data_IF_992738935885
#
_entry.id   IF_992738935885
#
_cell.length_a   1.000
_cell.length_b   1.000
_cell.length_c   1.000
_cell.angle_alpha   90.00
_cell.angle_beta   90.00
_cell.angle_gamma   90.00
#
_symmetry.space_group_name_H-M   'P 1'
#
loop_
_entity.id
_entity.type
_entity.pdbx_description
1 polymer ?
#
# COMPACT_ATOMS: atom_id res chain seq x y z
N UNK A 1 -38.55 -5.90 56.24
CA UNK A 1 -37.50 -5.92 55.84
C UNK A 1 -37.05 -7.23 55.44
N UNK A 2 -37.12 -7.13 53.59
CA UNK A 2 -36.46 -8.44 52.75
C UNK A 2 -35.08 -8.39 52.40
N UNK A 3 -34.34 -9.25 52.66
CA UNK A 3 -33.31 -8.59 51.87
C UNK A 3 -33.08 -9.44 50.91
N UNK A 4 -32.13 -9.23 50.07
CA UNK A 4 -31.99 -9.45 48.66
C UNK A 4 -30.51 -9.84 48.75
N UNK A 5 -30.96 -11.46 47.51
CA UNK A 5 -29.30 -12.79 47.72
C UNK A 5 -28.89 -11.82 46.80
N UNK A 6 -27.19 -12.06 47.19
CA UNK A 6 -26.15 -11.35 46.50
C UNK A 6 -25.75 -12.17 45.20
N UNK A 7 -25.56 -11.49 44.61
CA UNK A 7 -25.44 -12.32 42.78
C UNK A 7 -23.80 -12.55 42.39
N UNK A 8 -23.48 -13.06 43.51
CA UNK A 8 -21.60 -13.23 43.66
C UNK A 8 -21.54 -15.13 43.25
N UNK A 9 -22.58 -15.85 43.60
CA UNK A 9 -22.23 -17.45 44.32
C UNK A 9 -22.33 -18.00 42.50
N UNK A 10 -22.78 -17.77 42.02
CA UNK A 10 -23.22 -18.67 40.62
C UNK A 10 -21.88 -18.87 39.63
N UNK A 11 -21.28 -17.99 39.63
CA UNK A 11 -20.08 -17.73 38.65
C UNK A 11 -18.85 -18.94 38.60
N UNK A 12 -19.07 -18.99 39.52
CA UNK A 12 -17.74 -19.97 39.99
C UNK A 12 -18.14 -21.97 39.50
N UNK A 13 -19.19 -22.31 39.54
CA UNK A 13 -19.54 -23.85 39.44
C UNK A 13 -19.54 -24.07 37.77
N UNK A 14 -19.57 -22.87 37.13
CA UNK A 14 -19.48 -23.18 35.51
C UNK A 14 -18.16 -23.36 34.69
N UNK A 15 -16.64 -23.32 35.52
CA UNK A 15 -15.81 -22.95 34.48
C UNK A 15 -14.65 -24.60 35.26
N UNK A 16 -15.45 -25.72 35.62
CA UNK A 16 -14.99 -26.90 36.17
C UNK A 16 -15.12 -27.86 35.05
N UNK A 17 -15.87 -27.56 34.23
CA UNK A 17 -16.54 -28.94 33.65
C UNK A 17 -16.16 -29.25 32.19
N UNK A 18 -14.75 -28.14 31.32
CA UNK A 18 -14.62 -27.89 29.75
C UNK A 18 -13.18 -28.00 29.79
N UNK A 19 -12.36 -29.29 30.63
CA UNK A 19 -11.31 -29.29 30.90
C UNK A 19 -10.71 -30.39 30.32
N UNK A 20 -11.35 -31.32 29.90
CA UNK A 20 -10.91 -33.05 29.98
C UNK A 20 -11.68 -33.72 28.93
N UNK A 21 -11.73 -32.61 27.67
CA UNK A 21 -11.86 -33.47 26.11
C UNK A 21 -10.76 -32.16 24.99
N UNK A 22 -9.75 -33.14 25.09
CA UNK A 22 -8.94 -32.29 24.07
C UNK A 22 -7.38 -33.12 24.28
N UNK A 23 -8.14 -34.75 24.22
CA UNK A 23 -6.95 -35.96 23.73
C UNK A 23 -7.34 -36.94 22.85
N UNK A 24 -7.29 -36.22 21.27
CA UNK A 24 -7.41 -37.61 20.17
C UNK A 24 -7.72 -36.86 18.89
N UNK A 25 -6.48 -36.14 18.34
CA UNK A 25 -6.48 -36.02 17.29
C UNK A 25 -5.26 -36.74 16.60
N UNK A 26 -5.59 -37.50 15.81
CA UNK A 26 -4.74 -38.07 14.75
C UNK A 26 -3.37 -37.53 14.28
N UNK A 27 -2.15 -38.00 14.43
CA UNK A 27 -0.97 -37.37 14.15
C UNK A 27 -0.59 -37.76 12.84
N UNK A 28 -1.42 -37.57 11.92
CA UNK A 28 -0.90 -38.02 10.14
C UNK A 28 -1.65 -37.03 9.71
N UNK A 29 -1.50 -35.94 9.20
CA UNK A 29 -1.32 -35.43 8.05
C UNK A 29 -0.09 -34.98 7.48
N UNK A 30 0.32 -35.72 7.14
CA UNK A 30 1.74 -35.47 6.39
C UNK A 30 1.81 -34.48 5.08
N UNK A 31 1.08 -32.94 5.62
CA UNK A 31 1.28 -31.67 4.43
C UNK A 31 2.64 -31.92 3.91
N UNK A 32 2.85 -32.14 3.07
CA UNK A 32 3.82 -32.38 1.89
C UNK A 32 3.51 -30.23 1.63
N UNK A 33 4.88 -30.00 2.00
CA UNK A 33 4.88 -28.48 2.04
C UNK A 33 5.23 -27.68 0.33
N UNK A 34 3.68 -28.05 -0.06
CA UNK A 34 3.80 -27.81 -1.65
C UNK A 34 3.90 -26.15 -1.36
N UNK A 35 5.10 -25.07 -1.32
CA UNK A 35 5.30 -23.72 -1.17
C UNK A 35 4.45 -23.66 -2.49
N UNK A 36 2.95 -23.18 -2.05
CA UNK A 36 1.93 -22.53 -2.83
C UNK A 36 2.41 -21.18 -3.03
N UNK A 37 3.03 -20.86 -3.93
CA UNK A 37 3.44 -19.46 -4.62
C UNK A 37 2.34 -18.83 -4.76
N UNK A 38 2.25 -17.18 -3.39
CA UNK A 38 0.97 -16.05 -4.14
C UNK A 38 1.60 -15.76 -4.55
N UNK A 39 1.12 -15.05 -5.61
CA UNK A 39 0.94 -13.85 -6.38
C UNK A 39 0.08 -12.72 -6.43
N UNK A 40 0.78 -11.33 -6.48
CA UNK A 40 -0.23 -10.38 -6.62
C UNK A 40 -0.72 -10.06 -7.89
N UNK A 41 -1.90 -10.23 -8.41
CA UNK A 41 -2.51 -9.50 -9.84
C UNK A 41 -1.91 -8.63 -10.33
N UNK A 42 -1.65 -7.28 -9.45
CA UNK A 42 -1.12 -6.09 -9.90
C UNK A 42 0.33 -5.82 -9.99
N UNK A 43 0.81 -6.91 -9.20
CA UNK A 43 2.35 -6.65 -8.98
C UNK A 43 3.07 -7.96 -10.14
N UNK A 44 2.79 -8.81 -10.86
CA UNK A 44 3.18 -9.94 -11.61
C UNK A 44 4.72 -10.27 -11.43
N UNK A 45 5.16 -9.57 -11.21
CA UNK A 45 6.33 -9.67 -10.78
C UNK A 45 6.87 -9.94 -9.53
N UNK A 46 6.20 -10.19 -8.37
CA UNK A 46 6.78 -10.09 -6.85
C UNK A 46 5.90 -11.77 -6.81
N UNK A 47 6.25 -12.39 -6.09
CA UNK A 47 5.98 -13.62 -5.70
C UNK A 47 6.19 -13.66 -4.26
N UNK A 48 5.36 -13.80 -3.30
CA UNK A 48 5.25 -14.49 -1.68
C UNK A 48 5.03 -15.61 -1.11
N UNK A 49 6.08 -16.21 -0.28
CA UNK A 49 6.26 -17.19 0.66
C UNK A 49 5.40 -17.85 0.93
N UNK A 50 4.75 -16.69 1.83
CA UNK A 50 3.82 -16.59 2.63
C UNK A 50 2.56 -15.25 2.72
N UNK A 51 1.23 -15.50 3.31
CA UNK A 51 0.21 -14.86 3.04
C UNK A 51 0.36 -13.78 3.77
N UNK A 52 1.48 -13.53 5.37
CA UNK A 52 1.75 -12.52 5.70
C UNK A 52 2.24 -11.55 5.24
N UNK A 53 3.34 -11.99 4.20
CA UNK A 53 4.11 -11.27 3.38
C UNK A 53 3.21 -10.58 2.59
N UNK A 54 2.41 -11.09 1.60
CA UNK A 54 1.18 -11.05 0.76
C UNK A 54 0.52 -9.38 1.05
N UNK A 55 -0.01 -9.90 2.09
CA UNK A 55 -0.92 -9.16 2.79
C UNK A 55 0.14 -7.45 3.25
N UNK A 56 1.38 -7.65 3.51
CA UNK A 56 1.76 -7.08 4.20
C UNK A 56 2.28 -5.67 2.53
N UNK A 57 2.68 -6.63 1.74
CA UNK A 57 2.85 -6.15 0.58
C UNK A 57 1.71 -5.07 0.18
N UNK A 58 0.15 -5.93 -0.74
CA UNK A 58 -0.52 -5.23 -0.98
C UNK A 58 -1.49 -3.82 0.07
N UNK A 59 -0.50 -3.36 1.37
CA UNK A 59 -1.15 -3.09 2.46
C UNK A 59 -0.31 -1.89 2.46
N UNK A 60 1.47 -1.54 2.18
CA UNK A 60 2.03 -1.00 2.19
C UNK A 60 2.89 -0.96 0.65
N UNK A 61 1.79 -1.25 -0.75
CA UNK A 61 2.81 -0.52 -1.70
C UNK A 61 1.91 0.73 -2.54
N UNK A 62 3.05 1.17 -2.77
CA UNK A 62 2.91 2.35 -3.16
C UNK A 62 2.19 2.62 -4.72
N UNK A 63 2.92 1.65 -5.28
CA UNK A 63 2.08 1.61 -6.94
C UNK A 63 0.70 0.94 -6.62
N UNK A 64 0.37 -0.04 -6.25
CA UNK A 64 -1.47 0.50 -5.79
C UNK A 64 -1.87 -0.21 -4.63
N UNK A 65 -1.99 1.36 -4.09
CA UNK A 65 -2.67 1.43 -2.76
C UNK A 65 -3.59 1.58 -2.28
N UNK A 66 -3.96 0.80 -1.38
CA UNK A 66 -5.33 0.23 -0.92
C UNK A 66 -6.30 2.09 -0.15
N UNK A 67 -5.16 2.33 0.29
CA UNK A 67 -5.47 3.69 1.15
C UNK A 67 -4.72 4.44 0.78
N UNK A 68 -4.83 6.00 0.24
CA UNK A 68 -3.56 7.37 0.28
C UNK A 68 -3.91 8.59 1.44
N UNK A 69 -2.26 8.42 2.38
CA UNK A 69 -2.90 9.64 3.27
C UNK A 69 -2.05 10.96 2.32
N UNK A 70 -2.52 11.72 3.53
CA UNK A 70 -2.43 13.17 2.99
C UNK A 70 -1.43 14.31 3.91
N UNK A 71 -0.42 14.98 3.56
CA UNK A 71 -0.06 16.05 3.98
C UNK A 71 -1.15 17.12 4.17
N UNK A 72 -2.16 17.60 5.41
CA UNK A 72 -2.94 18.30 5.75
C UNK A 72 -2.19 20.04 5.41
N UNK A 73 -0.65 20.32 5.14
CA UNK A 73 -0.52 21.39 4.68
C UNK A 73 -0.11 21.64 2.67
N UNK A 74 0.44 20.58 2.48
CA UNK A 74 0.84 20.78 1.15
C UNK A 74 -0.12 19.50 -0.08
N UNK A 75 -0.80 19.10 0.24
CA UNK A 75 -2.01 18.13 -0.23
C UNK A 75 -1.01 17.54 -0.95
N UNK A 76 0.14 17.03 -0.48
CA UNK A 76 1.02 15.36 -0.95
C UNK A 76 0.28 14.63 -0.34
N UNK A 77 0.18 13.81 -1.75
CA UNK A 77 -0.43 12.00 -0.98
C UNK A 77 1.04 11.32 -1.11
N UNK A 78 0.70 10.25 0.18
CA UNK A 78 1.96 8.88 0.82
C UNK A 78 1.11 7.85 0.51
N UNK A 79 1.41 6.79 -0.55
CA UNK A 79 0.97 5.27 -0.64
C UNK A 79 1.42 4.53 1.19
N UNK A 80 2.44 5.34 2.00
CA UNK A 80 2.58 4.79 3.65
C UNK A 80 2.93 5.73 4.10
N UNK A 81 2.44 5.04 5.34
CA UNK A 81 1.97 6.05 6.50
C UNK A 81 3.59 6.62 6.87
N UNK A 82 4.30 5.49 6.78
CA UNK A 82 5.81 5.88 7.60
C UNK A 82 6.48 7.35 6.82
N UNK A 83 6.37 7.27 5.23
CA UNK A 83 6.43 8.05 4.15
C UNK A 83 5.85 9.56 4.78
N UNK A 84 4.43 9.46 5.31
CA UNK A 84 3.90 11.06 5.81
C UNK A 84 4.23 11.16 6.85
N UNK A 85 4.64 9.80 7.92
CA UNK A 85 5.13 10.85 9.03
C UNK A 85 6.78 11.42 8.81
N UNK A 86 7.69 10.77 8.00
CA UNK A 86 8.86 11.38 7.71
C UNK A 86 9.08 12.38 7.16
N UNK A 87 7.59 13.06 6.47
CA UNK A 87 7.60 14.15 5.34
C UNK A 87 6.87 15.20 6.57
N UNK A 88 6.27 14.53 7.69
CA UNK A 88 5.75 16.08 8.28
C UNK A 88 6.66 15.87 9.69
N UNK A 89 8.05 15.04 10.06
CA UNK A 89 9.09 15.86 10.86
C UNK A 89 9.80 16.37 10.05
N UNK A 90 9.68 16.33 8.68
CA UNK A 90 11.11 16.85 7.91
C UNK A 90 10.79 17.75 7.14
N UNK A 91 9.17 18.81 7.59
CA UNK A 91 8.67 19.39 6.70
C UNK A 91 9.66 20.49 5.77
N UNK A 92 9.75 20.01 4.29
CA UNK A 92 10.50 21.10 3.48
C UNK A 92 10.07 22.30 3.24
N UNK A 93 10.39 23.40 3.11
CA UNK A 93 10.25 24.49 2.72
C UNK A 93 9.62 24.47 1.57
N UNK A 94 9.12 23.53 0.73
CA UNK A 94 8.33 23.53 -0.26
C UNK A 94 7.05 22.88 0.07
N UNK A 95 7.06 22.29 1.64
CA UNK A 95 5.80 21.40 2.09
C UNK A 95 5.25 22.64 3.02
N UNK A 96 6.19 23.86 3.16
CA UNK A 96 5.35 25.19 4.36
C UNK A 96 4.96 26.24 3.26
N UNK A 97 5.57 25.95 1.62
CA UNK A 97 5.05 27.14 0.86
C UNK A 97 3.83 26.95 0.05
N UNK A 98 3.45 25.89 0.58
CA UNK A 98 2.54 25.67 -0.64
C UNK A 98 0.97 26.06 -0.17
N UNK A 99 0.02 26.90 -0.90
CA UNK A 99 -0.94 27.83 -0.67
C UNK A 99 -2.48 26.45 -0.13
N UNK A 100 -2.78 26.89 0.86
CA UNK A 100 -3.96 26.06 0.69
C UNK A 100 -5.43 25.45 -0.03
N UNK A 101 -5.39 26.49 -1.13
CA UNK A 101 -6.09 26.04 -2.05
C UNK A 101 -5.18 25.29 -3.20
N UNK A 102 -3.78 25.36 -3.00
CA UNK A 102 -2.60 24.60 -4.20
C UNK A 102 -2.95 23.53 -3.29
N UNK A 103 -3.10 22.99 -1.94
CA UNK A 103 -3.05 21.82 -1.14
C UNK A 103 -4.52 21.15 -1.48
N UNK A 104 -5.45 22.09 -1.15
CA UNK A 104 -6.88 21.46 -1.04
C UNK A 104 -6.78 20.80 -2.29
N UNK A 105 -6.73 21.63 -3.81
CA UNK A 105 -6.57 21.03 -5.17
C UNK A 105 -5.87 19.51 -5.65
N UNK A 106 -4.59 19.71 -4.96
CA UNK A 106 -3.90 18.26 -4.77
C UNK A 106 -4.44 17.17 -4.22
N UNK A 107 -5.11 17.59 -2.91
CA UNK A 107 -5.65 16.53 -2.26
C UNK A 107 -7.39 15.69 -3.29
N UNK A 108 -7.85 16.65 -3.46
CA UNK A 108 -9.14 16.63 -4.68
C UNK A 108 -8.60 15.54 -5.76
N UNK A 109 -7.70 16.11 -6.54
CA UNK A 109 -7.51 14.97 -7.55
C UNK A 109 -6.71 13.85 -7.48
N UNK A 110 -5.94 13.97 -6.27
CA UNK A 110 -5.30 12.29 -5.98
C UNK A 110 -6.80 11.45 -5.73
N UNK A 111 -7.21 12.25 -4.96
CA UNK A 111 -8.63 11.50 -4.47
C UNK A 111 -9.59 10.86 -5.88
N UNK A 112 -9.64 11.46 -6.50
CA UNK A 112 -10.03 11.26 -7.85
C UNK A 112 -9.52 10.36 -8.70
N UNK A 113 -8.18 10.18 -8.73
CA UNK A 113 -7.38 9.39 -9.47
C UNK A 113 -7.33 7.94 -8.51
N UNK A 114 -7.38 7.94 -7.75
CA UNK A 114 -7.07 6.78 -7.04
C UNK A 114 -8.97 5.88 -6.58
N UNK A 115 -9.94 7.14 -6.92
CA UNK A 115 -10.94 6.25 -7.03
C UNK A 115 -10.98 5.63 -8.68
N UNK A 116 -10.51 6.64 -9.63
CA UNK A 116 -10.55 6.23 -11.04
C UNK A 116 -9.95 4.72 -10.65
N UNK A 117 -8.47 4.76 -10.73
CA UNK A 117 -7.85 3.74 -10.37
C UNK A 117 -8.15 2.52 -9.58
N UNK A 118 -9.40 2.34 -8.39
CA UNK A 118 -9.63 1.61 -7.87
C UNK A 118 -10.89 0.87 -8.74
N UNK A 119 -11.77 1.66 -9.78
CA UNK A 119 -12.65 1.28 -10.31
C UNK A 119 -12.05 0.10 -11.21
N UNK A 120 -10.83 0.37 -12.01
CA UNK A 120 -10.01 0.22 -13.19
C UNK A 120 -9.97 -1.34 -13.08
N UNK A 121 -8.94 -1.24 -11.38
CA UNK A 121 -9.13 -2.47 -10.28
C UNK A 121 -10.05 -3.72 -10.62
N UNK A 122 -10.68 -3.01 -9.88
CA UNK A 122 -11.97 -3.63 -9.49
C UNK A 122 -12.92 -4.47 -11.42
N UNK A 123 -12.86 -3.54 -12.57
CA UNK A 123 -12.83 -3.93 -13.32
C UNK A 123 -11.84 -5.11 -14.02
N UNK A 124 -10.67 -5.12 -14.16
CA UNK A 124 -9.96 -6.19 -14.68
C UNK A 124 -9.89 -7.25 -13.72
N UNK A 125 -10.33 -7.61 -11.93
CA UNK A 125 -10.29 -8.52 -11.27
C UNK A 125 -11.97 -9.10 -12.08
N UNK A 126 -12.72 -8.67 -12.53
CA UNK A 126 -14.33 -9.07 -12.53
C UNK A 126 -13.83 -10.08 -14.39
N UNK A 127 -12.57 -8.66 -15.45
CA UNK A 127 -13.04 -9.16 -16.58
C UNK A 127 -12.05 -10.36 -17.43
N UNK A 128 -10.71 -9.82 -16.38
CA UNK A 128 -9.34 -10.76 -16.45
C UNK A 128 -8.28 -10.09 -17.58
N UNK A 129 -9.18 -8.41 -18.00
CA UNK A 129 -8.30 -7.39 -18.62
C UNK A 129 -7.04 -7.06 -17.78
N UNK A 130 -6.09 -6.44 -18.69
CA UNK A 130 -4.86 -5.75 -17.98
C UNK A 130 -5.20 -4.50 -17.95
N UNK A 131 -4.62 -4.11 -16.03
CA UNK A 131 -4.88 -3.04 -15.30
C UNK A 131 -4.13 -1.91 -16.12
N UNK A 132 -3.72 -2.10 -17.14
CA UNK A 132 -2.33 -0.74 -17.66
C UNK A 132 -1.53 0.10 -16.45
N UNK A 133 -1.49 1.24 -16.67
CA UNK A 133 -0.78 1.80 -15.56
C UNK A 133 -1.07 2.05 -14.16
N UNK A 134 0.25 1.55 -13.53
CA UNK A 134 0.22 1.73 -11.73
C UNK A 134 -0.05 3.02 -11.47
N UNK A 135 -0.71 3.05 -10.75
CA UNK A 135 -1.50 4.43 -9.76
C UNK A 135 -0.37 5.16 -9.43
N UNK A 136 0.94 4.97 -9.31
CA UNK A 136 2.12 5.62 -9.03
C UNK A 136 2.67 6.66 -10.08
N UNK A 137 2.22 5.87 -11.11
CA UNK A 137 2.80 6.26 -12.56
C UNK A 137 1.33 7.37 -13.14
N UNK A 138 0.08 7.43 -12.92
CA UNK A 138 -0.27 8.20 -13.24
C UNK A 138 -0.79 9.38 -12.14
N UNK A 139 -0.56 9.28 -10.95
CA UNK A 139 -0.38 9.82 -10.10
C UNK A 139 1.03 10.69 -10.25
N UNK A 140 2.13 10.59 -10.74
CA UNK A 140 3.01 11.33 -11.22
C UNK A 140 3.38 12.20 -12.45
N UNK A 141 2.13 11.81 -13.57
CA UNK A 141 1.67 12.49 -14.81
C UNK A 141 0.65 13.29 -14.55
N UNK A 142 -0.47 13.21 -13.28
CA UNK A 142 -1.50 14.13 -13.27
C UNK A 142 -0.77 15.17 -12.02
N UNK A 143 -0.13 14.54 -11.13
CA UNK A 143 0.41 15.51 -9.71
C UNK A 143 1.71 15.88 -10.03
N UNK A 144 1.55 17.03 -10.16
CA UNK A 144 3.30 17.70 -10.25
C UNK A 144 3.74 17.67 -9.44
N UNK A 145 4.96 17.43 -9.85
CA UNK A 145 5.86 16.81 -7.95
C UNK A 145 6.59 18.30 -7.86
N UNK A 146 6.68 19.03 -6.72
CA UNK A 146 7.44 20.20 -6.40
C UNK A 146 8.76 19.18 -5.42
N UNK A 147 8.94 18.15 -5.83
CA UNK A 147 10.35 17.58 -5.28
C UNK A 147 11.74 17.47 -5.83
N UNK A 148 11.73 18.14 -7.25
CA UNK A 148 12.55 17.68 -8.64
C UNK A 148 12.65 19.16 -9.35
N UNK A 149 12.68 19.94 -8.49
CA UNK A 149 13.84 20.94 -9.34
C UNK A 149 15.29 21.16 -8.65
N UNK A 150 15.57 20.25 -8.48
CA UNK A 150 17.15 20.18 -8.32
C UNK A 150 17.81 18.58 -9.05
N UNK A 151 18.71 19.05 -10.29
CA UNK A 151 18.97 17.42 -11.00
C UNK A 151 18.56 17.13 -11.66
N UNK A 152 18.24 18.03 -13.16
CA UNK A 152 19.00 18.07 -13.65
C UNK A 152 20.01 18.19 -14.78
N UNK A 153 20.59 17.48 -14.23
CA UNK A 153 22.04 17.49 -14.39
C UNK A 153 22.49 16.45 -14.46
N UNK A 154 23.04 16.14 -16.02
CA UNK A 154 23.06 14.55 -16.84
C UNK A 154 22.67 13.58 -17.28
N UNK A 155 21.66 13.77 -18.06
CA UNK A 155 21.61 12.95 -19.18
C UNK A 155 21.29 13.54 -20.81
N UNK A 156 22.29 14.52 -20.44
CA UNK A 156 22.61 15.20 -22.12
C UNK A 156 24.29 14.53 -22.44
N UNK A 157 25.00 13.19 -22.68
CA UNK A 157 26.35 13.29 -23.34
C UNK A 157 26.13 11.38 -23.29
N UNK A 158 25.61 10.86 -24.15
CA UNK A 158 25.95 9.76 -24.89
C UNK A 158 25.54 9.33 -25.90
N UNK A 159 24.91 10.28 -26.63
CA UNK A 159 25.18 10.01 -28.22
C UNK A 159 26.34 10.70 -28.59
N UNK A 160 27.39 9.80 -28.82
CA UNK A 160 27.81 8.42 -30.19
C UNK A 160 28.09 9.55 -31.22
N UNK A 161 28.87 10.37 -30.91
CA UNK A 161 29.88 10.77 -32.37
C UNK A 161 30.64 9.49 -32.63
N UNK A 162 30.12 8.90 -33.70
CA UNK A 162 30.88 7.48 -34.30
C UNK A 162 30.37 7.90 -35.63
N UNK A 163 32.15 7.82 -36.39
CA UNK A 163 32.21 7.64 -37.99
C UNK A 163 31.42 8.58 -38.89
N UNK A 164 32.42 9.20 -39.30
CA UNK A 164 32.28 9.31 -40.93
C UNK A 164 33.56 9.92 -41.31
N UNK A 165 34.34 8.49 -41.95
CA UNK A 165 35.45 8.80 -42.88
C UNK A 165 35.13 9.27 -44.30
N UNK A 166 35.60 10.81 -44.39
CA UNK A 166 35.36 10.97 -45.48
C UNK A 166 37.58 10.78 -46.36
N UNK A 167 36.65 9.48 -47.13
CA UNK A 167 37.51 9.39 -47.88
C UNK A 167 37.70 10.29 -49.35
N UNK A 168 38.61 10.36 -49.90
CA UNK A 168 39.37 10.93 -51.16
C UNK A 168 40.84 11.60 -50.88
#
# INVERSE_FOLDING_TARGET
MQGQPSWTEEREQETRYDTQQIDQRDPEIAEDPEVSIIKCRLCPTEWFKTWACFYRHCRDCEEHPADVKYCERCGIYFGRQDSMKRHNNSATKACCETTPEEAAWRKYKAKQLLAAFQARVQYCLRTGEELGPKFAAIARAELPSRSKKAFSSRKNKLAGNSSQVAGL
#
